data_IF_684668776652
#
_entry.id   IF_684668776652
#
_cell.length_a   1.000
_cell.length_b   1.000
_cell.length_c   1.000
_cell.angle_alpha   90.00
_cell.angle_beta   90.00
_cell.angle_gamma   90.00
#
_symmetry.space_group_name_H-M   'P 1'
#
loop_
_entity.id
_entity.type
_entity.pdbx_description
1 polymer ?
#
# COMPACT_ATOMS: atom_id res chain seq x y z
N UNK A 1 -2.50 10.97 -0.92
CA UNK A 1 -1.63 10.42 -1.69
C UNK A 1 -0.05 10.37 -1.13
N UNK A 2 0.57 11.26 -1.37
CA UNK A 2 2.14 11.67 -0.49
C UNK A 2 2.29 10.91 0.45
N UNK A 3 1.61 11.15 1.78
CA UNK A 3 1.93 10.19 3.00
C UNK A 3 1.59 8.82 3.01
N UNK A 4 0.92 8.28 2.13
CA UNK A 4 0.62 6.80 2.22
C UNK A 4 2.29 6.26 1.00
N UNK A 5 2.93 6.87 0.44
CA UNK A 5 3.85 6.43 -0.77
C UNK A 5 5.19 6.56 0.65
N UNK A 6 5.04 7.96 1.20
CA UNK A 6 6.49 8.00 2.19
C UNK A 6 6.29 6.52 3.67
N UNK A 7 5.18 6.20 3.62
CA UNK A 7 5.21 5.43 4.99
C UNK A 7 5.31 4.36 4.35
N UNK A 8 4.52 3.78 2.80
CA UNK A 8 5.54 2.55 2.18
C UNK A 8 7.05 2.60 2.34
N UNK A 9 7.38 3.51 1.29
CA UNK A 9 8.72 3.89 1.59
C UNK A 9 9.61 3.62 2.30
N UNK A 10 9.01 4.64 3.57
CA UNK A 10 10.21 3.70 5.17
C UNK A 10 9.73 2.42 5.66
N UNK A 11 8.72 1.74 5.31
CA UNK A 11 8.54 0.58 5.34
C UNK A 11 9.54 -0.55 4.96
N UNK A 12 9.62 -0.29 3.88
CA UNK A 12 10.47 -1.10 2.26
C UNK A 12 11.94 -0.81 3.11
N UNK A 13 12.67 0.40 3.41
CA UNK A 13 13.87 1.28 3.90
C UNK A 13 14.14 -0.19 5.36
N UNK A 14 13.46 0.31 6.21
CA UNK A 14 13.40 -0.30 7.71
C UNK A 14 13.12 -1.74 7.23
N UNK A 15 12.79 -2.69 6.30
CA UNK A 15 12.44 -4.16 6.12
C UNK A 15 10.91 -4.81 7.01
N UNK A 16 10.49 -3.34 7.20
CA UNK A 16 9.40 -3.87 7.74
C UNK A 16 8.12 -4.79 6.67
N UNK A 17 7.70 -6.02 6.86
CA UNK A 17 7.04 -6.53 6.25
C UNK A 17 5.07 -6.55 6.31
N UNK A 18 4.96 -5.72 7.09
CA UNK A 18 3.80 -5.11 7.45
C UNK A 18 3.14 -3.63 8.31
N UNK A 19 2.59 -2.91 7.38
CA UNK A 19 2.12 -1.54 8.15
C UNK A 19 0.74 -1.70 8.39
N UNK A 20 0.10 -1.40 8.89
CA UNK A 20 -1.24 -0.71 9.53
C UNK A 20 -1.30 0.68 9.41
N UNK A 21 -2.18 1.19 8.59
CA UNK A 21 -2.48 2.43 8.25
C UNK A 21 -3.94 2.58 8.55
N UNK A 22 -4.34 4.12 8.77
CA UNK A 22 -5.56 5.09 9.08
C UNK A 22 -5.94 5.46 7.85
N UNK A 23 -6.53 5.06 6.62
CA UNK A 23 -6.41 5.63 5.43
C UNK A 23 -7.73 6.73 5.20
N UNK A 24 -7.39 7.66 6.72
CA UNK A 24 -8.86 8.76 6.56
C UNK A 24 -10.32 7.86 6.80
N UNK A 25 -11.13 8.56 7.31
CA UNK A 25 -12.65 8.44 7.60
C UNK A 25 -13.04 6.98 8.35
N UNK A 26 -12.33 6.29 8.88
CA UNK A 26 -12.33 5.48 10.15
C UNK A 26 -11.94 3.77 8.91
N UNK A 27 -11.67 4.16 7.92
CA UNK A 27 -10.89 2.88 7.04
C UNK A 27 -9.58 2.60 7.66
N UNK A 28 -9.72 1.29 8.56
CA UNK A 28 -8.07 0.87 8.81
C UNK A 28 -7.76 0.22 7.53
N UNK A 29 -6.34 0.35 7.10
CA UNK A 29 -6.07 -0.19 5.80
C UNK A 29 -4.91 -1.16 6.59
N UNK A 30 -4.76 -2.41 6.31
CA UNK A 30 -3.50 -3.61 6.36
C UNK A 30 -2.40 -3.25 5.12
N UNK A 31 -1.58 -2.68 4.96
CA UNK A 31 -0.66 -2.89 3.78
C UNK A 31 0.67 -3.79 4.60
N UNK A 32 0.37 -5.25 3.65
CA UNK A 32 1.64 -5.93 3.74
C UNK A 32 2.54 -5.44 2.11
N UNK A 33 3.66 -5.54 2.71
CA UNK A 33 4.94 -5.37 1.79
C UNK A 33 5.70 -7.01 1.69
N UNK A 34 5.99 -7.51 0.43
CA UNK A 34 6.95 -8.38 0.42
C UNK A 34 7.94 -7.85 -0.60
N UNK A 35 8.95 -7.82 -0.15
CA UNK A 35 10.06 -7.60 -1.04
C UNK A 35 10.91 -9.08 -1.37
N UNK A 36 10.73 -9.24 -2.90
CA UNK A 36 10.85 -9.96 -4.04
C UNK A 36 12.30 -9.82 -4.62
N UNK A 37 12.74 -8.82 -4.64
CA UNK A 37 14.32 -8.43 -5.02
C UNK A 37 14.91 -7.24 -4.37
N UNK A 38 16.21 -6.98 -4.76
CA UNK A 38 16.73 -5.44 -4.08
C UNK A 38 15.83 -4.51 -5.07
N UNK A 39 15.54 -3.48 -4.05
CA UNK A 39 14.50 -2.32 -4.66
C UNK A 39 12.68 -2.79 -5.43
N UNK A 40 12.91 -3.98 -5.16
CA UNK A 40 11.55 -4.77 -6.13
C UNK A 40 10.45 -4.89 -4.67
N UNK A 41 8.96 -5.27 -4.82
CA UNK A 41 8.43 -5.14 -4.03
C UNK A 41 7.13 -5.70 -4.42
N UNK A 42 6.43 -6.42 -3.79
CA UNK A 42 4.95 -7.32 -4.47
C UNK A 42 4.08 -6.13 -2.75
N UNK A 43 3.16 -5.15 -2.95
CA UNK A 43 2.39 -5.02 -2.33
C UNK A 43 0.77 -5.55 -2.36
N UNK A 44 0.15 -5.41 -0.80
CA UNK A 44 -1.21 -5.77 -0.73
C UNK A 44 -2.03 -5.06 -0.16
N UNK A 45 -2.41 -4.24 -0.08
CA UNK A 45 -3.59 -3.67 0.51
C UNK A 45 -5.05 -4.13 0.80
N UNK A 46 -5.17 -4.22 2.01
CA UNK A 46 -6.71 -4.56 2.66
C UNK A 46 -7.30 -3.05 2.95
N UNK A 47 -7.84 -2.52 2.36
CA UNK A 47 -8.74 -1.77 2.71
C UNK A 47 -10.46 -1.88 2.50
N UNK A 48 -11.19 -0.79 3.62
CA UNK A 48 -12.74 -0.82 3.50
C UNK A 48 -13.38 0.54 2.58
N UNK A 49 -14.58 0.01 2.38
CA UNK A 49 -15.83 1.21 2.15
C UNK A 49 -14.80 2.61 0.92
N UNK A 50 -15.31 3.30 1.18
CA UNK A 50 -14.63 4.57 0.59
C UNK A 50 -13.25 4.68 -0.01
N UNK A 51 -12.48 4.52 0.91
CA UNK A 51 -11.14 3.90 1.13
C UNK A 51 -10.69 3.00 0.11
N UNK A 52 -11.26 1.90 -0.15
CA UNK A 52 -10.80 1.13 -1.12
C UNK A 52 -11.35 1.45 -2.69
N UNK A 53 -12.55 2.21 -2.83
CA UNK A 53 -12.53 2.82 -3.59
C UNK A 53 -11.55 3.99 -4.54
N UNK A 54 -11.17 4.54 -3.67
CA UNK A 54 -10.56 5.72 -3.88
C UNK A 54 -8.72 5.26 -3.96
N UNK A 55 -8.39 4.17 -3.91
CA UNK A 55 -7.20 3.55 -3.72
C UNK A 55 -7.39 2.79 -4.88
N UNK A 56 -8.51 2.29 -5.37
CA UNK A 56 -8.51 1.54 -6.64
C UNK A 56 -8.34 2.54 -7.95
N UNK A 57 -9.18 3.28 -7.60
CA UNK A 57 -9.44 4.57 -8.61
C UNK A 57 -7.40 5.70 -8.69
N UNK A 58 -6.60 5.29 -7.64
CA UNK A 58 -5.91 6.12 -7.24
C UNK A 58 -4.79 4.68 -7.60
N UNK A 59 -4.55 3.44 -8.36
CA UNK A 59 -4.00 2.17 -8.19
C UNK A 59 -2.45 3.06 -9.01
N UNK A 60 -2.76 3.16 -10.06
CA UNK A 60 -1.55 3.68 -10.96
C UNK A 60 -0.81 4.71 -10.38
N UNK A 61 -1.27 5.96 -9.92
CA UNK A 61 -0.73 6.96 -9.67
C UNK A 61 -0.17 7.04 -8.61
N UNK A 62 -0.76 5.45 -7.34
CA UNK A 62 0.14 5.00 -5.80
C UNK A 62 1.27 4.33 -6.58
N UNK A 63 1.44 3.41 -8.25
CA UNK A 63 2.38 2.40 -8.52
C UNK A 63 3.39 3.58 -9.04
N UNK A 64 3.58 4.72 -9.77
CA UNK A 64 3.93 5.95 -10.49
C UNK A 64 4.93 6.93 -9.44
N UNK A 65 3.97 6.77 -8.37
CA UNK A 65 4.50 7.36 -6.87
C UNK A 65 5.75 6.86 -6.01
N UNK A 66 5.68 5.60 -6.29
CA UNK A 66 6.14 4.22 -5.57
C UNK A 66 7.46 4.22 -6.19
N UNK A 67 7.37 4.17 -7.44
CA UNK A 67 8.38 4.17 -8.78
C UNK A 67 9.28 5.55 -9.26
N UNK A 68 8.50 6.50 -8.34
CA UNK A 68 9.26 8.21 -8.86
C UNK A 68 10.38 7.95 -7.24
N UNK A 69 10.02 7.44 -6.43
CA UNK A 69 11.04 7.27 -5.06
C UNK A 69 11.97 5.84 -5.28
N UNK A 70 12.20 4.96 -6.32
CA UNK A 70 12.78 3.93 -6.51
C UNK A 70 12.43 2.38 -6.04
N UNK A 71 11.25 2.56 -5.88
CA UNK A 71 10.92 1.26 -5.47
C UNK A 71 10.01 0.63 -6.99
N UNK A 72 10.48 -0.52 -7.76
CA UNK A 72 10.08 -1.21 -8.27
C UNK A 72 8.73 -1.97 -7.64
N UNK A 73 7.79 -1.71 -7.68
CA UNK A 73 6.18 -2.25 -7.72
C UNK A 73 5.98 -3.40 -8.62
N UNK A 74 6.32 -4.64 -8.38
CA UNK A 74 6.05 -5.74 -8.62
C UNK A 74 4.57 -6.25 -9.36
N UNK A 75 3.81 -5.95 -7.82
CA UNK A 75 2.51 -6.19 -7.96
C UNK A 75 1.77 -5.32 -6.84
N UNK A 76 0.69 -4.58 -7.17
CA UNK A 76 -0.11 -3.79 -6.08
C UNK A 76 -1.87 -4.70 -6.21
N UNK A 77 -1.73 -5.37 -4.87
CA UNK A 77 -3.23 -5.98 -5.18
C UNK A 77 -3.75 -5.01 -3.84
N UNK A 78 -5.23 -4.44 -4.33
CA UNK A 78 -6.30 -3.92 -3.21
C UNK A 78 -7.08 -4.83 -3.33
N UNK A 79 -7.34 -5.23 -2.05
CA UNK A 79 -8.55 -5.89 -1.82
C UNK A 79 -9.24 -5.49 -0.45
N UNK A 80 -10.70 -6.40 -0.18
CA UNK A 80 -11.96 -6.10 0.97
C UNK A 80 -10.90 -5.93 2.20
N UNK A 81 -10.63 -5.36 2.98
CA UNK A 81 -10.24 -5.90 4.38
C UNK A 81 -11.47 -6.45 4.79
N UNK A 82 -11.19 -7.99 4.70
CA UNK A 82 -12.05 -9.09 5.67
C UNK A 82 -13.00 -8.12 6.75
N UNK A 83 -14.33 -8.34 6.23
CA UNK A 83 -15.56 -8.01 7.48
C UNK A 83 -14.75 -9.35 8.55
N UNK A 84 -14.30 -8.99 9.78
CA UNK A 84 -14.49 -10.15 10.80
C UNK A 84 -15.98 -9.89 11.41
N UNK A 85 -17.37 -10.07 10.47
CA UNK A 85 -18.33 -9.84 11.37
C UNK A 85 -18.18 -10.95 12.88
#
# INVERSE_FOLDING_TARGET
MAALVERIEAAVKNGQPTLSLSLGAGAAAAVEIARTAKGEVSIRIAARGEARSKLLAQANELKEALTARGLKVRSLDISQAGSKG
#
